data_IF_877578107979
#
_entry.id   IF_877578107979
#
_cell.length_a   1.000
_cell.length_b   1.000
_cell.length_c   1.000
_cell.angle_alpha   90.00
_cell.angle_beta   90.00
_cell.angle_gamma   90.00
#
_symmetry.space_group_name_H-M   'P 1'
#
loop_
_entity.id
_entity.type
_entity.pdbx_description
1 polymer ?
#
# COMPACT_ATOMS: atom_id res chain seq x y z
N UNK A 1 10.63 1.77 39.02
CA UNK A 1 11.13 2.00 39.95
C UNK A 1 10.51 2.87 41.05
N UNK A 2 9.56 4.17 40.38
CA UNK A 2 9.06 4.41 41.13
C UNK A 2 7.60 4.55 41.73
N UNK A 3 7.01 3.27 41.56
CA UNK A 3 6.12 2.79 42.14
C UNK A 3 4.75 3.32 40.27
N UNK A 4 3.32 3.01 40.34
CA UNK A 4 2.49 3.16 39.25
C UNK A 4 2.23 4.93 39.52
N UNK A 5 2.12 5.53 41.15
CA UNK A 5 1.91 6.61 40.91
C UNK A 5 2.75 8.10 40.34
N UNK A 6 3.75 7.37 39.51
CA UNK A 6 4.37 8.28 38.46
C UNK A 6 4.44 8.18 37.08
N UNK A 7 3.38 6.98 36.69
CA UNK A 7 3.05 6.47 35.46
C UNK A 7 2.35 7.94 34.89
N UNK A 8 2.78 8.61 33.30
CA UNK A 8 1.80 9.11 33.06
C UNK A 8 0.42 8.94 32.69
N UNK A 9 -0.76 10.17 33.11
CA UNK A 9 -1.99 9.43 33.14
C UNK A 9 -2.27 8.85 31.89
N UNK A 10 -1.85 10.02 30.91
CA UNK A 10 -2.61 9.39 29.50
C UNK A 10 -1.57 8.12 28.99
N UNK A 11 -0.80 7.97 29.26
CA UNK A 11 0.10 6.70 29.02
C UNK A 11 -1.00 5.56 28.10
N UNK A 12 -2.20 5.03 28.89
CA UNK A 12 -2.85 3.85 28.02
C UNK A 12 -3.38 4.41 26.42
N UNK A 13 -4.38 5.80 26.73
CA UNK A 13 -4.91 6.63 25.52
C UNK A 13 -3.84 6.33 24.63
N UNK A 14 -2.48 7.08 24.84
CA UNK A 14 -1.64 7.30 24.40
C UNK A 14 -0.68 6.18 23.47
N UNK A 15 -0.79 4.61 23.81
CA UNK A 15 -0.64 3.39 23.67
C UNK A 15 -1.39 2.76 22.86
N UNK A 16 -2.38 2.90 22.68
CA UNK A 16 -3.74 2.38 21.90
C UNK A 16 -3.87 2.73 20.33
N UNK A 17 -3.51 1.67 19.62
CA UNK A 17 -3.50 2.07 18.50
C UNK A 17 -4.80 2.88 17.91
N UNK A 18 -5.82 2.48 18.22
CA UNK A 18 -7.27 3.19 17.76
C UNK A 18 -6.86 4.65 17.73
N UNK A 19 -6.06 5.40 18.92
CA UNK A 19 -6.30 6.41 18.91
C UNK A 19 -6.05 7.48 17.92
N UNK A 20 -5.34 7.21 16.81
CA UNK A 20 -5.27 8.26 15.57
C UNK A 20 -6.71 8.00 14.98
N UNK A 21 -7.16 6.95 14.86
CA UNK A 21 -8.70 7.22 14.59
C UNK A 21 -9.61 7.81 15.60
N UNK A 22 -9.48 7.42 16.76
CA UNK A 22 -10.29 7.84 17.97
C UNK A 22 -9.98 9.41 17.71
N UNK A 23 -8.78 10.56 17.46
CA UNK A 23 -9.10 11.67 17.88
C UNK A 23 -9.12 12.45 16.79
N UNK A 24 -9.09 11.81 15.28
CA UNK A 24 -10.05 12.06 14.25
C UNK A 24 -11.76 11.92 14.37
N UNK A 25 -11.86 10.81 15.18
CA UNK A 25 -13.31 10.83 14.95
C UNK A 25 -14.08 11.78 16.18
N UNK A 26 -13.05 12.19 17.62
CA UNK A 26 -13.56 12.89 18.31
C UNK A 26 -13.55 14.97 17.63
N UNK A 27 -12.34 15.39 16.42
CA UNK A 27 -12.44 16.39 16.51
C UNK A 27 -13.49 16.81 15.26
N UNK A 28 -13.26 15.77 14.60
CA UNK A 28 -14.46 16.22 13.47
C UNK A 28 -16.21 15.88 13.71
N UNK A 29 -16.24 14.73 15.21
CA UNK A 29 -17.75 15.06 15.45
C UNK A 29 -18.36 13.81 14.41
N UNK A 30 -17.29 12.93 14.17
CA UNK A 30 -17.46 11.56 13.43
C UNK A 30 -18.54 10.50 14.25
N UNK A 31 -19.54 9.94 14.14
CA UNK A 31 -19.89 9.12 15.16
C UNK A 31 -20.13 7.34 14.50
N UNK A 32 -19.98 7.55 13.38
CA UNK A 32 -20.28 6.22 12.62
C UNK A 32 -18.97 4.80 13.17
N UNK A 33 -18.89 3.95 12.67
CA UNK A 33 -18.11 3.07 12.94
C UNK A 33 -16.48 3.38 12.43
N UNK A 34 -15.69 3.26 14.20
CA UNK A 34 -14.55 3.73 14.16
C UNK A 34 -13.85 2.92 14.56
N UNK A 35 -12.72 1.89 13.74
CA UNK A 35 -12.13 1.00 14.19
C UNK A 35 -10.53 0.90 13.84
N UNK A 36 -9.41 0.41 14.14
CA UNK A 36 -8.27 0.21 13.53
C UNK A 36 -7.75 -0.71 13.09
N UNK A 37 -7.17 -0.96 11.59
CA UNK A 37 -6.85 -2.47 11.32
C UNK A 37 -5.34 -2.06 11.65
N UNK A 38 -4.80 -3.58 11.93
CA UNK A 38 -3.62 -3.58 11.83
C UNK A 38 -3.18 -5.30 11.22
N UNK A 39 -2.53 -4.73 10.28
CA UNK A 39 -2.12 -5.62 8.95
C UNK A 39 -0.05 -5.57 8.91
N UNK A 40 0.52 -4.60 9.62
CA UNK A 40 1.93 -4.25 9.30
C UNK A 40 1.74 -3.27 8.27
N UNK A 41 2.84 -3.90 7.47
CA UNK A 41 3.04 -2.66 6.03
C UNK A 41 1.33 -3.05 5.00
N UNK A 42 0.57 -3.97 5.23
CA UNK A 42 -0.45 -3.76 4.95
C UNK A 42 -1.67 -2.94 5.21
N UNK A 43 -1.29 -2.45 6.22
CA UNK A 43 -2.41 -1.74 7.38
C UNK A 43 -3.34 -0.73 6.21
N UNK A 44 -2.62 0.15 5.67
CA UNK A 44 -3.41 0.90 5.25
C UNK A 44 -4.48 0.44 3.85
N UNK A 45 -3.82 0.19 3.16
CA UNK A 45 -4.93 -1.19 2.39
C UNK A 45 -5.57 -1.66 2.27
N UNK A 46 -5.80 -2.18 3.54
CA UNK A 46 -6.43 -2.94 4.36
C UNK A 46 -7.80 -2.03 5.15
N UNK A 47 -7.03 -0.78 5.50
CA UNK A 47 -8.09 0.25 5.98
C UNK A 47 -9.42 0.99 4.96
N UNK A 48 -8.10 1.01 3.75
CA UNK A 48 -9.01 1.33 2.95
C UNK A 48 -10.07 0.49 2.33
N UNK A 49 -9.54 -1.03 1.86
CA UNK A 49 -10.51 -2.25 1.88
C UNK A 49 -11.45 -2.01 2.73
N UNK A 50 -11.56 -2.15 4.36
CA UNK A 50 -12.56 -2.43 5.07
C UNK A 50 -13.41 -1.28 4.99
N UNK A 51 -13.25 -0.01 4.52
CA UNK A 51 -13.79 1.06 4.94
C UNK A 51 -14.53 1.60 2.95
N UNK A 52 -14.16 0.63 2.17
CA UNK A 52 -14.87 0.38 0.81
C UNK A 52 -16.06 -1.06 1.09
N UNK A 53 -15.78 -1.70 1.95
CA UNK A 53 -16.85 -3.08 2.32
C UNK A 53 -17.77 -2.26 2.97
N UNK A 54 -17.78 -1.67 4.06
CA UNK A 54 -18.59 -0.75 4.95
C UNK A 54 -19.47 0.31 4.17
N UNK A 55 -19.30 0.85 3.02
CA UNK A 55 -19.99 1.62 1.50
C UNK A 55 -21.06 0.42 1.35
N UNK A 56 -19.82 -0.52 0.54
CA UNK A 56 -20.65 -1.18 -0.20
C UNK A 56 -22.60 -2.14 0.94
N UNK A 57 -21.84 -2.02 1.98
CA UNK A 57 -22.74 -2.83 2.82
C UNK A 57 -23.94 -1.99 3.12
N UNK A 58 -23.94 -0.94 2.92
CA UNK A 58 -24.55 0.11 3.70
C UNK A 58 -24.25 0.58 4.56
N UNK A 59 -23.33 0.16 5.20
CA UNK A 59 -23.35 0.65 6.96
C UNK A 59 -22.96 2.23 7.01
N UNK A 60 -22.55 2.91 6.34
CA UNK A 60 -21.90 4.59 6.02
C UNK A 60 -21.87 4.91 4.61
N UNK A 61 -22.21 6.14 4.34
CA UNK A 61 -22.24 7.15 3.49
C UNK A 61 -20.60 7.46 3.00
N UNK A 62 -20.43 7.53 3.98
CA UNK A 62 -18.61 8.38 3.76
C UNK A 62 -17.76 7.62 4.92
N UNK A 63 -16.77 7.34 4.49
CA UNK A 63 -15.42 6.57 5.41
C UNK A 63 -14.22 7.44 5.39
N UNK A 64 -13.54 7.66 6.65
CA UNK A 64 -12.17 8.43 6.51
C UNK A 64 -11.52 7.14 6.69
N UNK A 65 -10.54 6.82 5.43
CA UNK A 65 -9.72 5.86 5.43
C UNK A 65 -8.49 5.70 5.53
N UNK A 66 -7.28 5.02 5.39
CA UNK A 66 -5.65 5.01 5.06
C UNK A 66 -4.86 4.19 6.33
N UNK A 67 -3.91 5.04 6.13
CA UNK A 67 -2.60 4.64 7.08
C UNK A 67 -2.07 5.68 7.60
N UNK A 68 -1.26 5.37 8.67
CA UNK A 68 -0.41 6.97 9.42
C UNK A 68 0.81 5.70 10.28
N UNK A 69 2.15 6.59 9.80
CA UNK A 69 2.93 6.31 10.63
C UNK A 69 4.20 6.90 10.70
N UNK A 70 4.77 6.93 12.04
CA UNK A 70 5.58 7.53 12.94
C UNK A 70 6.77 6.87 13.72
N UNK A 71 7.60 5.91 13.03
CA UNK A 71 8.42 4.94 13.87
C UNK A 71 9.76 4.84 13.41
N UNK A 72 10.37 5.93 12.99
CA UNK A 72 11.66 6.13 13.14
C UNK A 72 12.07 6.74 14.57
N UNK A 73 11.79 5.89 15.40
CA UNK A 73 12.64 6.32 17.08
C UNK A 73 14.02 5.37 16.59
N UNK A 74 14.74 6.19 17.36
CA UNK A 74 15.80 4.88 18.40
C UNK A 74 16.19 3.21 18.28
N UNK A 75 14.81 3.07 19.30
CA UNK A 75 13.95 1.59 19.10
C UNK A 75 13.39 1.19 17.86
N UNK A 76 12.63 1.78 16.98
CA UNK A 76 12.05 1.42 15.73
C UNK A 76 13.29 1.22 14.59
N UNK A 77 14.24 2.12 14.46
CA UNK A 77 15.18 1.92 13.72
C UNK A 77 16.20 0.42 14.39
N UNK A 78 16.92 0.51 15.50
CA UNK A 78 17.39 -0.72 16.20
C UNK A 78 16.81 -1.91 15.80
N UNK A 79 15.41 -1.81 16.13
CA UNK A 79 14.68 -2.95 15.51
C UNK A 79 14.48 -3.89 14.01
N UNK A 80 14.71 -2.72 13.06
CA UNK A 80 14.67 -3.23 12.09
C UNK A 80 15.99 -3.43 11.61
N UNK A 81 16.88 -2.84 12.07
CA UNK A 81 18.74 -2.91 11.84
C UNK A 81 18.69 -4.53 12.69
N UNK A 82 18.11 -5.15 13.57
CA UNK A 82 18.39 -6.11 14.12
C UNK A 82 17.84 -7.05 13.33
N UNK A 83 16.59 -7.34 12.09
CA UNK A 83 16.06 -7.64 11.82
C UNK A 83 17.19 -8.01 10.38
N UNK A 84 18.29 -6.95 10.05
CA UNK A 84 18.62 -7.05 8.79
C UNK A 84 18.00 -6.84 7.47
N UNK A 85 17.00 -5.77 7.87
CA UNK A 85 16.02 -5.34 6.88
C UNK A 85 16.20 -4.22 6.01
N UNK A 86 16.55 -3.38 6.50
CA UNK A 86 17.34 -1.78 6.55
C UNK A 86 18.28 -1.77 5.47
N UNK A 87 18.67 -1.15 4.57
CA UNK A 87 19.01 -0.71 3.28
C UNK A 87 20.62 -0.31 4.49
N UNK A 88 21.77 -0.60 4.31
CA UNK A 88 23.22 -0.44 4.95
C UNK A 88 23.87 0.70 4.52
N UNK A 89 24.07 1.07 2.40
CA UNK A 89 24.52 1.48 1.59
C UNK A 89 24.95 3.04 2.37
N UNK A 90 25.88 4.14 2.08
CA UNK A 90 26.11 5.34 2.41
C UNK A 90 25.50 5.90 1.09
N UNK A 91 25.15 5.34 0.36
CA UNK A 91 24.83 6.33 -1.35
C UNK A 91 23.44 6.44 -1.41
N UNK A 92 23.29 7.36 -1.03
CA UNK A 92 22.02 7.93 -1.18
C UNK A 92 20.68 7.73 -2.32
N UNK A 93 21.71 7.61 -3.19
CA UNK A 93 20.84 7.45 -4.40
C UNK A 93 20.83 5.77 -4.66
N UNK A 94 21.14 4.90 -4.08
CA UNK A 94 21.52 3.43 -3.86
C UNK A 94 20.53 3.28 -2.85
N UNK A 95 19.46 4.04 -1.79
CA UNK A 95 19.11 3.72 -0.62
C UNK A 95 17.57 3.13 -0.89
N UNK A 96 17.32 3.08 -1.75
CA UNK A 96 15.54 2.55 -2.00
C UNK A 96 15.42 2.48 -3.46
N UNK A 97 15.54 1.07 -4.30
CA UNK A 97 16.48 1.01 -5.20
C UNK A 97 15.53 -0.49 -5.63
N UNK A 98 13.97 -0.46 -5.66
CA UNK A 98 13.34 -1.61 -5.63
C UNK A 98 13.44 -2.28 -7.22
N UNK A 99 13.26 -3.62 -7.20
CA UNK A 99 13.47 -4.37 -8.27
C UNK A 99 15.39 -4.20 -8.98
N UNK A 100 16.35 -3.59 -8.11
CA UNK A 100 17.44 -3.43 -8.85
C UNK A 100 18.35 -4.65 -8.16
N UNK A 101 19.10 -4.78 -8.91
CA UNK A 101 20.25 -6.14 -8.39
C UNK A 101 21.57 -5.80 -7.14
N UNK A 102 21.58 -4.71 -7.25
CA UNK A 102 22.05 -4.50 -5.71
C UNK A 102 20.97 -3.78 -4.44
N UNK A 103 20.05 -4.47 -4.86
CA UNK A 103 18.94 -3.79 -3.51
C UNK A 103 19.92 -4.77 -2.31
N UNK A 104 19.42 -4.20 -1.37
CA UNK A 104 19.63 -4.91 0.07
C UNK A 104 18.82 -4.42 1.19
N UNK A 105 17.97 -3.90 1.27
CA UNK A 105 16.81 -3.94 2.19
C UNK A 105 16.16 -2.81 1.95
N UNK A 106 15.10 -2.12 2.78
CA UNK A 106 14.45 -0.89 2.94
C UNK A 106 14.91 0.29 3.45
N UNK A 107 14.28 1.72 3.05
CA UNK A 107 14.72 2.48 3.29
C UNK A 107 13.63 2.95 5.10
N UNK A 108 13.29 3.45 5.70
CA UNK A 108 12.35 3.57 6.76
C UNK A 108 11.55 5.05 6.57
N UNK A 109 10.49 5.11 6.43
CA UNK A 109 9.34 6.51 5.58
C UNK A 109 8.85 6.65 7.13
N UNK A 110 8.09 7.63 7.24
CA UNK A 110 7.21 7.99 8.26
C UNK A 110 6.22 9.28 7.11
N UNK A 111 4.71 9.32 7.40
CA UNK A 111 3.97 10.07 7.09
C UNK A 111 2.27 9.13 7.21
N UNK A 112 1.65 10.16 6.23
CA UNK A 112 0.16 9.52 6.51
C UNK A 112 -0.34 9.60 5.23
N UNK A 113 -1.09 8.37 4.54
CA UNK A 113 -2.15 8.66 3.22
C UNK A 113 -3.31 8.28 3.75
N UNK A 114 -4.18 9.37 3.79
CA UNK A 114 -5.81 9.45 4.49
C UNK A 114 -6.99 9.62 3.22
N UNK A 115 -7.51 8.55 2.42
CA UNK A 115 -8.62 9.31 1.60
C UNK A 115 -10.17 9.16 2.42
N UNK A 116 -11.35 9.93 1.86
CA UNK A 116 -12.62 10.14 2.14
C UNK A 116 -13.44 9.22 1.20
N UNK A 117 -13.66 7.86 0.92
CA UNK A 117 -14.42 7.60 0.42
C UNK A 117 -16.23 7.75 0.76
N UNK A 118 -16.88 7.92 0.01
CA UNK A 118 -18.58 8.08 -0.25
C UNK A 118 -18.90 7.16 -1.28
N UNK A 119 -20.35 6.95 -0.87
CA UNK A 119 -21.55 5.90 -1.96
C UNK A 119 -21.47 6.79 -2.84
N UNK A 120 -21.48 6.78 -4.42
CA UNK A 120 -21.57 7.72 -5.39
C UNK A 120 -22.65 8.25 -5.36
N UNK A 121 -23.96 8.12 -4.95
CA UNK A 121 -25.66 9.01 -4.67
C UNK A 121 -24.58 10.08 -3.45
N UNK A 122 -24.26 10.08 -2.33
CA UNK A 122 -23.88 10.67 -1.61
C UNK A 122 -22.92 11.88 -2.13
N UNK A 123 -21.74 11.36 -2.90
CA UNK A 123 -21.25 12.41 -3.76
C UNK A 123 -21.54 13.14 -4.58
N UNK A 124 -22.86 12.09 -5.07
CA UNK A 124 -23.39 13.33 -6.05
C UNK A 124 -24.45 14.39 -5.72
N UNK A 125 -25.23 13.70 -4.22
CA UNK A 125 -26.35 14.98 -3.66
C UNK A 125 -25.59 15.90 -3.25
N UNK A 126 -24.08 16.08 -3.21
CA UNK A 126 -23.24 16.90 -2.50
C UNK A 126 -22.49 18.05 -4.00
N UNK A 127 -22.78 17.44 -4.89
CA UNK A 127 -21.67 17.88 -6.15
C UNK A 127 -20.26 17.67 -6.05
N UNK A 128 -19.85 16.83 -5.08
CA UNK A 128 -18.37 16.35 -5.39
C UNK A 128 -18.13 16.38 -6.70
N UNK A 129 -16.75 16.59 -6.39
CA UNK A 129 -15.79 16.29 -7.71
C UNK A 129 -14.92 14.80 -6.96
N UNK A 130 -15.60 13.97 -8.46
CA UNK A 130 -15.07 12.64 -7.97
C UNK A 130 -13.64 12.14 -8.20
N UNK A 131 -12.51 11.68 -7.79
CA UNK A 131 -11.25 11.64 -8.22
C UNK A 131 -11.44 10.51 -9.22
N UNK A 132 -11.89 9.55 -8.79
CA UNK A 132 -11.91 7.87 -8.97
C UNK A 132 -13.01 7.49 -7.94
N UNK A 133 -12.40 5.52 -8.58
CA UNK A 133 -14.11 5.09 -8.13
C UNK A 133 -12.89 3.55 -7.55
N UNK A 134 -13.01 3.28 -6.28
CA UNK A 134 -12.65 2.17 -6.25
C UNK A 134 -13.75 0.80 -6.29
N UNK A 135 -13.18 0.12 -7.20
CA UNK A 135 -13.89 -1.12 -7.77
C UNK A 135 -13.84 -2.55 -7.40
N UNK A 136 -12.45 -2.34 -6.72
CA UNK A 136 -11.97 -4.08 -6.27
C UNK A 136 -11.19 -4.20 -5.24
N UNK A 137 -11.66 -5.06 -4.31
CA UNK A 137 -10.26 -5.29 -2.80
C UNK A 137 -10.12 -6.60 -2.41
N UNK A 138 -8.71 -7.32 -2.56
CA UNK A 138 -8.82 -8.43 -2.39
C UNK A 138 -7.74 -8.59 -1.19
N UNK A 139 -7.87 -9.65 -0.02
CA UNK A 139 -7.56 -9.64 0.98
C UNK A 139 -6.66 -11.41 1.35
N UNK A 140 -5.83 -11.51 1.38
CA UNK A 140 -5.17 -13.29 1.26
C UNK A 140 -4.09 -13.00 2.59
N UNK A 141 -3.84 -14.17 3.19
CA UNK A 141 -2.80 -14.16 4.18
C UNK A 141 -1.63 -15.83 3.39
N UNK A 142 -0.52 -15.38 3.64
CA UNK A 142 0.46 -16.77 3.24
C UNK A 142 0.32 -17.77 4.24
N UNK A 143 0.54 -17.61 5.26
CA UNK A 143 0.44 -18.72 6.14
C UNK A 143 1.78 -19.56 6.48
N UNK A 144 2.80 -18.61 6.24
CA UNK A 144 3.97 -19.62 5.62
C UNK A 144 4.94 -18.91 6.63
N UNK A 145 5.86 -18.14 7.21
CA UNK A 145 6.57 -17.22 7.78
C UNK A 145 6.34 -16.03 7.97
N UNK A 146 6.74 -15.81 9.37
CA UNK A 146 6.79 -14.52 10.15
C UNK A 146 6.86 -12.92 9.44
N UNK A 147 8.11 -12.78 8.21
CA UNK A 147 8.94 -12.01 7.81
C UNK A 147 9.13 -12.15 6.79
N UNK A 148 8.44 -13.12 5.54
CA UNK A 148 9.05 -13.18 4.80
C UNK A 148 8.07 -14.12 4.17
N UNK A 149 7.62 -13.33 2.78
CA UNK A 149 5.98 -13.63 1.87
C UNK A 149 6.85 -15.15 1.17
N UNK A 150 5.66 -16.04 1.06
CA UNK A 150 5.64 -16.68 -0.02
C UNK A 150 6.93 -17.04 -0.94
N UNK A 151 7.76 -18.29 -1.27
CA UNK A 151 8.58 -17.95 -2.27
C UNK A 151 7.90 -18.19 -3.77
N UNK A 152 6.72 -18.45 -3.58
CA UNK A 152 5.97 -18.38 -4.86
C UNK A 152 5.29 -17.48 -5.28
N UNK A 153 5.06 -17.03 -4.22
CA UNK A 153 3.64 -15.21 -4.70
C UNK A 153 2.37 -15.93 -4.51
N UNK A 154 2.42 -17.10 -4.11
CA UNK A 154 1.19 -17.30 -4.38
C UNK A 154 -0.28 -16.68 -3.52
N UNK A 155 0.29 -16.51 -2.21
CA UNK A 155 -0.68 -15.43 -1.40
C UNK A 155 -0.90 -14.15 -2.17
N UNK A 156 0.07 -13.09 -2.79
CA UNK A 156 -0.12 -12.27 -2.82
C UNK A 156 -0.99 -11.90 -4.36
N UNK A 157 -0.52 -13.05 -5.43
CA UNK A 157 -1.36 -13.27 -6.63
C UNK A 157 -2.50 -13.85 -6.28
N UNK A 158 -3.23 -14.41 -5.27
CA UNK A 158 -4.40 -14.63 -4.93
C UNK A 158 -4.98 -13.36 -4.39
N UNK A 159 -4.26 -12.48 -4.24
CA UNK A 159 -4.93 -10.99 -3.64
C UNK A 159 -5.54 -10.33 -4.87
N UNK A 160 -4.27 -10.14 -5.63
CA UNK A 160 -4.13 -9.13 -6.83
C UNK A 160 -5.75 -10.22 -7.94
N UNK A 161 -5.79 -11.23 -8.07
CA UNK A 161 -7.38 -12.38 -8.39
C UNK A 161 -8.26 -11.89 -7.68
N UNK A 162 -8.51 -11.85 -6.30
CA UNK A 162 -10.08 -11.35 -5.46
C UNK A 162 -9.99 -9.91 -6.05
N UNK A 163 -9.18 -9.01 -5.96
CA UNK A 163 -9.40 -7.89 -6.37
C UNK A 163 -10.10 -7.47 -7.87
N UNK A 164 -9.44 -8.06 -8.64
CA UNK A 164 -9.99 -8.00 -10.06
C UNK A 164 -11.44 -8.68 -10.32
N UNK A 165 -11.36 -9.83 -9.44
CA UNK A 165 -12.74 -10.52 -9.38
C UNK A 165 -13.92 -9.68 -9.33
N UNK A 166 -13.66 -9.35 -7.33
CA UNK A 166 -14.47 -7.89 -7.21
C UNK A 166 -14.78 -7.25 -7.71
N UNK A 167 -13.93 -6.63 -8.31
CA UNK A 167 -13.60 -5.51 -9.75
C UNK A 167 -14.28 -5.50 -10.85
N UNK A 168 -14.55 -6.87 -10.98
CA UNK A 168 -15.59 -7.61 -12.53
C UNK A 168 -14.51 -7.34 -13.25
N UNK A 169 -13.58 -7.34 -13.47
CA UNK A 169 -12.46 -7.12 -14.76
C UNK A 169 -11.08 -8.16 -14.95
N UNK A 170 -10.64 -8.22 -16.20
CA UNK A 170 -9.59 -9.21 -16.69
C UNK A 170 -8.38 -8.78 -15.98
N UNK A 171 -7.37 -9.33 -16.30
CA UNK A 171 -5.99 -8.85 -16.37
C UNK A 171 -5.70 -7.36 -17.16
N UNK A 172 -5.94 -8.01 -18.35
CA UNK A 172 -6.04 -7.01 -20.30
C UNK A 172 -6.38 -5.88 -19.73
N UNK A 173 -7.06 -5.35 -18.64
CA UNK A 173 -7.82 -4.62 -18.65
C UNK A 173 -7.21 -3.58 -17.08
N UNK A 174 -5.82 -3.96 -16.31
CA UNK A 174 -5.32 -3.52 -15.74
C UNK A 174 -4.45 -2.49 -16.67
N UNK A 175 -4.25 -0.77 -16.51
CA UNK A 175 -2.66 0.11 -16.60
C UNK A 175 -2.04 -0.25 -16.25
N UNK A 176 -1.87 -0.22 -14.95
CA UNK A 176 -0.70 0.13 -13.83
C UNK A 176 -0.66 -1.05 -12.34
N UNK A 177 0.11 -0.89 -11.90
CA UNK A 177 0.59 -1.68 -10.71
C UNK A 177 1.58 -1.15 -9.75
N UNK A 178 0.76 -0.13 -8.86
CA UNK A 178 2.03 0.11 -7.96
C UNK A 178 1.86 -0.86 -7.23
N UNK A 179 3.54 -1.55 -7.09
CA UNK A 179 3.91 -2.25 -6.49
C UNK A 179 4.00 -2.16 -4.82
N UNK A 180 4.25 -3.09 -4.04
CA UNK A 180 4.55 -2.96 -2.46
C UNK A 180 5.96 -2.87 -2.65
N UNK A 181 7.00 -3.28 -3.60
CA UNK A 181 8.88 -3.40 -4.28
C UNK A 181 9.16 -2.29 -3.11
N UNK A 182 9.69 -3.46 -2.11
CA UNK A 182 10.47 -2.71 -0.75
C UNK A 182 11.81 -2.50 -0.96
N UNK A 183 12.73 -2.80 -1.89
CA UNK A 183 13.96 -2.80 -1.84
C UNK A 183 14.53 -3.92 -1.32
N UNK A 184 13.91 -4.85 -0.80
CA UNK A 184 14.20 -5.94 -0.18
C UNK A 184 14.61 -7.23 -1.12
N UNK A 185 15.60 -8.14 -0.88
CA UNK A 185 15.63 -9.15 -2.16
C UNK A 185 14.99 -10.41 -2.24
N UNK A 186 13.94 -10.77 -1.09
CA UNK A 186 12.59 -11.58 -1.34
C UNK A 186 11.80 -10.69 -1.96
N UNK A 187 11.62 -9.86 -1.22
CA UNK A 187 10.04 -9.28 -1.32
C UNK A 187 10.08 -9.14 -2.84
N UNK A 188 10.87 -8.33 -3.62
CA UNK A 188 11.19 -8.08 -5.15
C UNK A 188 11.29 -9.13 -5.85
N UNK A 189 11.27 -10.32 -5.46
CA UNK A 189 11.68 -11.11 -6.23
C UNK A 189 10.22 -12.01 -6.12
N UNK A 190 9.95 -11.92 -5.14
CA UNK A 190 8.47 -13.37 -5.02
C UNK A 190 7.61 -12.13 -5.51
N UNK A 191 7.27 -10.92 -5.44
CA UNK A 191 6.13 -10.14 -5.58
C UNK A 191 6.10 -10.17 -7.52
N UNK A 192 7.20 -10.16 -8.18
CA UNK A 192 7.50 -10.16 -9.50
C UNK A 192 6.98 -11.56 -9.98
N UNK A 193 6.79 -12.54 -9.05
CA UNK A 193 6.21 -13.81 -9.46
C UNK A 193 5.13 -13.76 -9.40
N UNK A 194 4.79 -13.07 -8.20
CA UNK A 194 2.74 -13.03 -7.95
C UNK A 194 2.28 -12.05 -8.97
N UNK A 195 2.71 -10.84 -9.72
CA UNK A 195 2.25 -10.32 -10.74
C UNK A 195 2.26 -11.07 -11.99
N UNK A 196 3.49 -11.69 -12.29
CA UNK A 196 2.76 -12.75 -13.04
C UNK A 196 2.18 -14.29 -13.32
N UNK A 197 2.24 -14.46 -11.92
CA UNK A 197 0.59 -15.58 -11.90
C UNK A 197 -0.52 -14.98 -12.06
N UNK A 198 -0.59 -13.10 -11.17
CA UNK A 198 -2.08 -12.85 -11.53
C UNK A 198 -2.32 -12.85 -12.76
N UNK A 199 -1.24 -12.22 -13.40
CA UNK A 199 -1.71 -11.23 -14.66
C UNK A 199 -1.21 -12.09 -15.62
N UNK A 200 -0.85 -13.34 -16.28
CA UNK A 200 -0.23 -13.83 -17.02
C UNK A 200 0.50 -13.23 -18.05
N UNK A 201 0.07 -13.76 -18.98
CA UNK A 201 0.83 -13.12 -20.47
C UNK A 201 1.00 -11.11 -20.55
N UNK A 202 -0.36 -11.00 -19.79
CA UNK A 202 -0.56 -9.38 -19.08
C UNK A 202 0.85 -8.74 -18.58
N UNK A 203 1.21 -9.31 -17.36
CA UNK A 203 2.45 -8.86 -16.49
C UNK A 203 3.35 -8.08 -17.79
N UNK A 204 3.80 -8.76 -18.67
CA UNK A 204 4.82 -7.95 -19.83
C UNK A 204 4.33 -6.56 -20.55
N UNK A 205 2.71 -6.47 -20.17
CA UNK A 205 2.43 -5.34 -20.62
C UNK A 205 2.01 -4.25 -20.10
N UNK A 206 1.83 -4.64 -19.00
CA UNK A 206 1.25 -3.41 -17.83
C UNK A 206 2.81 -2.69 -17.14
N UNK A 207 2.16 -1.52 -16.96
CA UNK A 207 2.92 -0.75 -16.06
C UNK A 207 3.54 -0.82 -14.80
N UNK A 208 4.41 -0.95 -14.39
CA UNK A 208 4.66 -1.40 -12.74
C UNK A 208 5.75 -0.52 -11.96
N UNK A 209 5.53 0.38 -11.29
CA UNK A 209 6.62 1.24 -9.84
C UNK A 209 7.00 0.89 -8.71
N UNK A 210 6.95 0.98 -7.93
CA UNK A 210 7.10 1.44 -6.50
C UNK A 210 7.63 2.66 -5.78
N UNK A 211 6.47 3.38 -5.43
CA UNK A 211 6.79 4.62 -4.80
C UNK A 211 7.58 4.50 -3.63
N UNK A 212 8.00 3.68 -3.41
CA UNK A 212 8.79 3.66 -2.04
C UNK A 212 10.13 3.78 -2.56
N UNK A 213 10.62 4.07 -3.88
CA UNK A 213 11.89 4.24 -4.25
C UNK A 213 11.60 6.03 -4.52
N UNK A 214 11.20 6.25 -4.00
CA UNK A 214 10.83 8.03 -3.23
C UNK A 214 10.54 8.39 -2.39
N UNK A 215 9.85 7.43 -1.62
CA UNK A 215 9.74 7.65 -0.33
C UNK A 215 9.72 7.38 1.05
N UNK A 216 11.22 5.97 0.67
CA UNK A 216 11.17 5.00 1.09
C UNK A 216 10.10 4.39 1.51
N UNK A 217 9.83 3.20 2.71
CA UNK A 217 8.59 2.51 3.41
C UNK A 217 8.08 2.96 4.51
N UNK A 218 6.68 3.29 4.20
CA UNK A 218 6.12 4.26 5.34
C UNK A 218 5.24 3.55 6.27
N UNK A 219 5.36 1.82 5.90
CA UNK A 219 5.18 0.62 6.93
C UNK A 219 3.66 0.84 6.59
N UNK A 220 3.16 1.09 8.44
CA UNK A 220 1.32 0.97 8.03
C UNK A 220 0.61 1.82 7.13
N UNK A 221 1.27 3.33 7.30
CA UNK A 221 0.75 4.51 6.01
C UNK A 221 1.29 4.25 4.69
N UNK A 222 2.20 2.80 4.00
CA UNK A 222 2.40 3.27 2.80
C UNK A 222 1.16 2.77 1.78
N UNK A 223 0.19 2.01 2.10
CA UNK A 223 -1.01 1.91 1.20
C UNK A 223 -1.39 2.88 1.27
N UNK A 224 -1.97 3.26 1.70
CA UNK A 224 -2.80 4.85 1.95
C UNK A 224 -2.04 5.81 0.70
N UNK A 225 -0.53 5.82 1.19
CA UNK A 225 -0.05 7.08 -0.16
C UNK A 225 -0.07 6.19 -1.19
N UNK A 226 0.32 5.16 -1.44
CA UNK A 226 0.17 4.20 -2.84
C UNK A 226 -0.98 4.42 -3.32
N UNK A 227 -2.05 3.88 -2.77
CA UNK A 227 -3.23 4.24 -3.14
C UNK A 227 -3.79 5.31 -3.73
N UNK A 228 -3.75 6.62 -2.75
CA UNK A 228 -3.26 8.04 -3.62
C UNK A 228 -2.50 8.29 -4.52
N UNK A 229 -1.23 7.63 -4.68
CA UNK A 229 -0.64 7.57 -5.99
C UNK A 229 -1.49 6.61 -7.24
N UNK A 230 -2.28 5.37 -7.28
CA UNK A 230 -2.75 5.27 -7.90
C UNK A 230 -3.73 5.96 -8.78
N UNK A 231 -4.70 6.64 -7.65
CA UNK A 231 -5.80 8.24 -7.90
C UNK A 231 -5.16 9.17 -8.61
N UNK A 232 -3.62 9.82 -8.43
CA UNK A 232 -3.52 10.91 -9.54
C UNK A 232 -2.60 10.02 -10.48
N UNK A 233 -2.11 9.18 -10.75
CA UNK A 233 -1.93 8.75 -12.09
C UNK A 233 -3.31 8.38 -12.73
N UNK A 234 -4.28 8.25 -12.70
CA UNK A 234 -5.51 8.63 -13.03
C UNK A 234 -5.59 9.70 -13.43
N UNK A 235 -5.57 10.93 -12.59
CA UNK A 235 -5.96 11.97 -13.18
C UNK A 235 -5.18 12.85 -13.47
N UNK A 236 -3.87 12.11 -13.61
CA UNK A 236 -2.81 13.21 -14.42
C UNK A 236 -2.19 12.63 -15.27
N UNK A 237 -2.90 11.38 -15.89
CA UNK A 237 -2.10 10.53 -17.32
C UNK A 237 -0.84 10.49 -17.11
N UNK A 238 -0.04 10.01 -15.78
CA UNK A 238 1.12 9.56 -15.19
C UNK A 238 1.28 8.73 -14.55
N UNK A 239 2.49 8.05 -14.79
CA UNK A 239 3.11 6.80 -14.23
C UNK A 239 4.35 7.44 -13.64
N UNK A 240 4.54 7.81 -12.89
CA UNK A 240 6.23 7.77 -12.35
C UNK A 240 7.06 6.60 -12.28
N UNK A 241 8.58 7.57 -12.17
CA UNK A 241 9.29 6.03 -12.82
C UNK A 241 9.79 5.12 -11.09
N UNK A 242 10.04 3.88 -10.94
CA UNK A 242 10.52 3.08 -9.96
C UNK A 242 12.38 4.34 -10.32
N UNK A 243 12.27 5.61 -9.04
CA UNK A 243 14.10 5.67 -9.04
C UNK A 243 14.88 4.94 -8.84
N UNK A 244 15.98 5.03 -9.36
CA UNK A 244 17.62 4.21 -8.67
C UNK A 244 17.67 3.27 -9.02
N UNK A 245 16.43 2.20 -9.59
CA UNK A 245 16.70 1.74 -10.59
C UNK A 245 17.24 1.28 -11.93
N UNK A 246 18.37 0.41 -11.93
CA UNK A 246 19.48 0.88 -13.20
C UNK A 246 19.42 -0.16 -13.63
N UNK A 247 19.43 -1.16 -13.17
CA UNK A 247 20.23 -3.12 -13.52
C UNK A 247 19.02 -3.95 -12.70
N UNK A 248 17.70 -4.34 -13.16
CA UNK A 248 17.34 -5.29 -12.78
C UNK A 248 17.43 -6.37 -12.45
N UNK A 249 17.11 -7.24 -11.71
CA UNK A 249 17.91 -8.28 -10.37
C UNK A 249 17.54 -9.54 -11.21
N UNK A 250 17.65 -10.77 -10.94
CA UNK A 250 17.68 -12.01 -11.43
C UNK A 250 16.30 -12.32 -11.05
N UNK A 251 15.28 -12.60 -12.10
CA UNK A 251 13.84 -12.69 -11.44
C UNK A 251 13.01 -11.39 -11.59
N UNK A 252 13.40 -10.27 -11.38
CA UNK A 252 12.40 -8.73 -12.11
C UNK A 252 13.28 -8.56 -13.28
N UNK A 253 12.06 -9.37 -14.01
CA UNK A 253 12.36 -9.47 -15.19
C UNK A 253 10.88 -8.59 -16.15
N UNK A 254 9.76 -7.79 -15.29
CA UNK A 254 9.24 -7.04 -15.91
C UNK A 254 9.40 -5.42 -15.99
N UNK A 255 8.48 -5.01 -16.49
CA UNK A 255 8.13 -3.53 -16.69
C UNK A 255 8.12 -2.16 -15.73
N UNK A 256 9.20 -1.93 -14.95
CA UNK A 256 9.48 -1.47 -13.84
C UNK A 256 9.39 0.29 -13.79
N UNK A 257 8.65 0.49 -15.45
CA UNK A 257 9.27 2.17 -15.26
C UNK A 257 10.85 2.53 -15.36
N UNK A 258 11.40 2.37 -15.22
CA UNK A 258 12.76 2.53 -15.23
C UNK A 258 13.26 4.12 -15.45
N UNK A 259 13.89 4.36 -15.00
CA UNK A 259 14.52 5.58 -15.14
C UNK A 259 13.59 7.11 -15.45
N UNK A 260 12.47 7.40 -16.44
CA UNK A 260 11.91 8.24 -16.41
C UNK A 260 10.15 7.44 -16.49
N UNK A 261 9.43 8.27 -15.88
CA UNK A 261 7.62 7.88 -15.95
C UNK A 261 7.36 8.27 -17.23
N UNK A 262 6.20 7.67 -17.46
CA UNK A 262 5.26 7.38 -18.72
C UNK A 262 4.08 8.16 -18.63
N UNK A 263 3.79 8.95 -19.60
CA UNK A 263 2.57 9.36 -19.77
C UNK A 263 1.76 8.43 -20.78
N UNK A 264 0.38 8.34 -19.96
CA UNK A 264 -0.18 7.44 -20.46
C UNK A 264 -1.82 7.29 -19.99
N UNK A 265 -3.15 6.80 -20.83
CA UNK A 265 -4.66 6.72 -20.16
C UNK A 265 -4.12 5.72 -18.94
N UNK A 266 -4.55 5.91 -17.79
CA UNK A 266 -4.73 4.77 -17.09
C UNK A 266 -6.15 4.80 -16.36
N UNK A 267 -7.12 3.78 -16.67
CA UNK A 267 -7.97 3.48 -16.36
C UNK A 267 -8.16 2.75 -15.30
N UNK A 268 -7.80 1.82 -15.11
CA UNK A 268 -7.23 0.64 -14.05
C UNK A 268 -5.66 0.65 -13.28
N UNK A 269 -5.71 1.28 -12.30
CA UNK A 269 -4.69 1.19 -11.22
C UNK A 269 -4.78 0.19 -10.42
N UNK A 270 -3.88 -0.52 -9.68
CA UNK A 270 -4.15 -1.91 -8.56
C UNK A 270 -2.84 -1.42 -7.80
N UNK A 271 -3.10 -1.03 -6.34
CA UNK A 271 -2.18 -0.85 -5.24
C UNK A 271 -1.84 -2.08 -4.53
N UNK A 272 -0.48 -2.57 -4.39
CA UNK A 272 -0.74 -4.00 -3.67
C UNK A 272 -0.07 -3.69 -2.27
N UNK A 273 -0.05 -3.83 -1.55
CA UNK A 273 0.68 -4.29 -0.02
C UNK A 273 0.93 -6.10 0.71
N UNK A 274 1.99 -5.88 0.67
CA UNK A 274 2.78 -7.16 1.51
C UNK A 274 3.02 -6.77 3.12
N UNK A 275 2.51 -7.83 3.58
CA UNK A 275 2.93 -7.20 5.40
C UNK A 275 3.72 -8.67 5.80
N UNK A 276 4.28 -7.93 7.01
CA UNK A 276 5.05 -8.97 8.12
C UNK A 276 3.96 -9.80 8.45
N UNK A 277 4.07 -11.24 8.85
CA UNK A 277 2.83 -11.99 9.18
C UNK A 277 1.74 -12.84 8.04
N UNK A 278 2.51 -12.34 6.81
CA UNK A 278 2.01 -13.42 5.08
C UNK A 278 0.67 -12.36 4.93
N UNK A 279 0.42 -10.77 5.68
CA UNK A 279 -0.74 -9.92 5.10
C UNK A 279 -0.39 -10.01 3.49
N UNK A 280 -1.70 -10.08 2.64
CA UNK A 280 -1.32 -9.06 1.32
C UNK A 280 -2.74 -8.42 1.36
N UNK A 281 -2.90 -7.57 0.68
CA UNK A 281 -3.34 -6.90 0.45
C UNK A 281 -3.77 -6.40 -0.77
N UNK A 282 -4.70 -5.85 -1.76
CA UNK A 282 -4.45 -5.23 -3.34
C UNK A 282 -5.88 -4.88 -3.03
N UNK A 283 -6.07 -3.21 -3.97
CA UNK A 283 -7.14 -2.18 -3.71
C UNK A 283 -6.99 -2.05 -5.49
N UNK A 284 -7.99 -1.58 -6.09
CA UNK A 284 -8.26 -1.50 -7.52
C UNK A 284 -9.09 -0.43 -7.58
N UNK A 285 -8.45 0.29 -8.22
CA UNK A 285 -9.23 2.14 -8.45
C UNK A 285 -9.16 2.53 -9.91
N UNK A 286 -10.49 3.09 -10.44
CA UNK A 286 -10.63 2.80 -11.69
C UNK A 286 -11.27 4.54 -12.10
N UNK A 287 -10.90 5.20 -13.08
CA UNK A 287 -11.16 6.10 -13.79
C UNK A 287 -12.94 6.74 -13.68
N UNK A 288 -13.26 7.76 -13.28
CA UNK A 288 -14.58 7.51 -13.12
C UNK A 288 -14.84 8.48 -14.16
N UNK A 289 -15.88 8.14 -14.92
CA UNK A 289 -16.70 8.55 -16.01
C UNK A 289 -17.71 8.87 -15.56
N UNK A 290 -18.60 10.05 -15.62
CA UNK A 290 -19.69 10.70 -15.65
C UNK A 290 -20.58 9.71 -16.14
#
# INVERSE_FOLDING_TARGET
>A
EKGPGRVEPLLVPLMISIMAAGNVSIQFGLKGKCINVVTACATGTHSIGEAFRSIQHGEADVMVAGGTEASITPIGVAGFTSLTALNTTDDVKKASIPFDQDRNGFVMGEGAGIVVLESLEHAQARGAKILAEVVGYGATCDAYHITSPAEDGSGAAKAMEFAMKDAGITPEQLDYVNAHGTSTHHNDLFETKAIKLALGDHANKVKINSTKSMIGHLLGAAGGVEFITCVKSIEDGYVHPTVGLENPGEGCDLDYTMHEGVSMDVNYAISNSLGFGGHNASLIVKKFTA
#
